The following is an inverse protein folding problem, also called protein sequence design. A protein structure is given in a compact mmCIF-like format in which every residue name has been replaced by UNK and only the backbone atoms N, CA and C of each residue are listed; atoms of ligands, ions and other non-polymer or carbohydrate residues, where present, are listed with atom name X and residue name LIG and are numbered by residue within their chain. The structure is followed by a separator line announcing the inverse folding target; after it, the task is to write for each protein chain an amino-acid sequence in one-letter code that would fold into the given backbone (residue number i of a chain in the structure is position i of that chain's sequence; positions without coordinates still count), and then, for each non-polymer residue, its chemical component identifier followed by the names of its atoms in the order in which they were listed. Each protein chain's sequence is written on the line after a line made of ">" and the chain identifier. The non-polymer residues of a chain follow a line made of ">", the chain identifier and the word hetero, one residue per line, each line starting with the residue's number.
data_IF_729306832789
#
_entry.id   IF_729306832789
#
_cell.length_a   1.000
_cell.length_b   1.000
_cell.length_c   1.000
_cell.angle_alpha   90.00
_cell.angle_beta   90.00
_cell.angle_gamma   90.00
#
_symmetry.space_group_name_H-M   'P 1'
#
loop_
_entity.id
_entity.type
_entity.pdbx_description
1 polymer ?
#
# COMPACT_ATOMS: atom_id res chain seq x y z
N UNK A 1 -44.99 -3.02 -24.22
CA UNK A 1 -44.31 -2.92 -22.88
C UNK A 1 -42.97 -3.19 -22.80
N UNK A 2 -42.28 -1.90 -22.44
CA UNK A 2 -40.92 -2.01 -22.59
C UNK A 2 -40.60 -3.13 -21.63
N UNK A 3 -40.10 -3.98 -21.84
CA UNK A 3 -39.20 -4.66 -20.88
C UNK A 3 -38.34 -3.64 -20.39
N UNK A 4 -38.82 -3.53 -18.91
CA UNK A 4 -38.26 -3.32 -18.29
C UNK A 4 -36.88 -3.52 -18.34
N UNK A 5 -35.99 -2.54 -18.31
CA UNK A 5 -34.79 -3.01 -18.97
C UNK A 5 -34.25 -3.30 -17.12
N UNK A 6 -34.72 -4.38 -16.71
CA UNK A 6 -33.70 -4.81 -15.58
C UNK A 6 -32.44 -4.33 -15.95
N UNK A 7 -32.20 -3.27 -15.43
CA UNK A 7 -30.63 -2.86 -15.75
C UNK A 7 -30.12 -4.15 -14.53
N UNK A 8 -29.11 -5.29 -15.02
CA UNK A 8 -28.07 -6.09 -14.34
C UNK A 8 -27.93 -4.95 -12.99
N UNK A 9 -27.38 -6.05 -11.96
CA UNK A 9 -27.29 -5.11 -10.63
C UNK A 9 -26.40 -4.06 -10.90
N UNK A 10 -26.33 -3.01 -10.00
CA UNK A 10 -25.52 -1.72 -10.83
C UNK A 10 -24.37 -2.18 -10.02
N UNK A 11 -23.29 -1.95 -10.85
CA UNK A 11 -22.27 -2.20 -11.13
C UNK A 11 -21.25 -1.69 -9.22
N UNK A 12 -20.54 -2.23 -9.28
CA UNK A 12 -19.91 -2.32 -7.70
C UNK A 12 -19.23 -0.97 -8.09
N UNK A 13 -18.86 0.46 -7.13
CA UNK A 13 -18.25 1.57 -7.38
C UNK A 13 -16.78 1.07 -7.52
N UNK A 14 -16.28 2.01 -8.39
CA UNK A 14 -14.84 1.80 -8.61
C UNK A 14 -13.68 2.50 -7.96
N UNK A 15 -12.30 1.96 -7.38
CA UNK A 15 -11.77 2.54 -6.79
C UNK A 15 -10.67 2.97 -7.15
N UNK A 16 -10.32 4.12 -6.91
CA UNK A 16 -8.46 4.47 -7.27
C UNK A 16 -7.31 4.71 -6.39
N UNK A 17 -6.25 4.02 -6.40
CA UNK A 17 -5.22 4.34 -5.61
C UNK A 17 -4.68 5.18 -5.60
N UNK A 18 -5.16 6.41 -4.40
CA UNK A 18 -4.55 7.71 -4.03
C UNK A 18 -3.11 7.55 -3.47
N UNK A 19 -2.54 7.09 -3.22
CA UNK A 19 -1.02 6.57 -2.22
C UNK A 19 -1.20 5.42 -2.00
N UNK A 20 0.32 5.50 -1.71
CA UNK A 20 1.45 3.73 -1.24
C UNK A 20 1.85 4.98 -0.35
N UNK A 21 1.95 4.14 1.17
CA UNK A 21 3.39 5.17 2.19
C UNK A 21 3.67 3.43 2.64
N UNK A 22 4.70 3.55 2.97
CA UNK A 22 5.82 2.70 3.27
C UNK A 22 6.73 3.48 4.66
N UNK A 23 6.52 2.70 5.99
CA UNK A 23 7.19 2.61 6.60
C UNK A 23 7.62 1.83 7.65
N UNK A 24 9.04 2.20 7.94
CA UNK A 24 9.78 1.02 8.53
C UNK A 24 9.22 0.71 10.11
N UNK A 25 9.32 -0.42 10.61
CA UNK A 25 9.19 -1.00 11.93
C UNK A 25 9.91 -0.82 13.00
N UNK A 26 10.33 -0.31 13.36
CA UNK A 26 11.37 0.29 14.73
C UNK A 26 11.83 -1.09 15.71
N UNK A 27 12.52 -1.83 15.29
CA UNK A 27 12.83 -2.85 16.90
C UNK A 27 13.16 -2.55 18.42
N UNK A 28 13.58 -1.36 18.49
CA UNK A 28 14.01 -0.97 18.90
C UNK A 28 12.76 0.11 20.24
N UNK A 29 12.30 0.61 19.74
CA UNK A 29 11.28 1.63 19.79
C UNK A 29 9.81 1.44 20.15
N UNK A 30 9.80 0.16 18.88
CA UNK A 30 8.33 -0.34 18.64
C UNK A 30 7.14 0.72 17.89
N UNK A 31 7.61 2.07 17.20
CA UNK A 31 7.50 2.81 16.73
C UNK A 31 7.64 2.77 15.11
N UNK A 32 6.68 3.23 14.29
CA UNK A 32 6.64 3.24 12.84
C UNK A 32 7.80 4.75 12.19
N UNK A 33 8.49 4.67 11.45
CA UNK A 33 9.38 5.82 10.70
C UNK A 33 7.89 6.80 9.79
N UNK A 34 8.69 7.76 9.59
CA UNK A 34 7.72 8.61 8.77
C UNK A 34 7.80 7.87 7.52
N UNK A 35 6.98 8.21 6.89
CA UNK A 35 6.87 7.66 5.20
C UNK A 35 8.07 7.61 4.10
N UNK A 36 9.03 6.59 3.82
CA UNK A 36 10.37 6.46 3.56
C UNK A 36 9.85 6.67 1.87
N UNK A 37 8.61 6.87 0.74
CA UNK A 37 8.42 7.19 -0.19
C UNK A 37 8.75 9.07 -0.33
N UNK A 38 8.10 9.70 1.01
CA UNK A 38 8.35 10.96 0.73
C UNK A 38 9.65 11.59 1.16
N UNK A 39 11.15 10.93 1.09
CA UNK A 39 11.71 11.19 2.20
C UNK A 39 12.89 12.17 0.99
N UNK A 40 13.51 13.22 1.67
CA UNK A 40 14.17 14.14 0.52
C UNK A 40 15.38 14.53 1.42
N UNK A 41 16.85 14.02 0.89
CA UNK A 41 16.78 13.26 0.33
C UNK A 41 16.71 11.45 -0.06
N UNK A 42 16.29 11.16 -0.98
CA UNK A 42 15.74 10.12 -0.94
C UNK A 42 16.33 8.34 0.16
N UNK A 43 15.33 7.93 0.45
CA UNK A 43 15.85 6.91 1.74
C UNK A 43 17.11 6.23 0.97
N UNK A 44 18.05 5.58 1.82
CA UNK A 44 18.56 4.96 1.53
C UNK A 44 18.61 3.82 2.44
N UNK A 45 18.31 2.47 2.58
CA UNK A 45 17.95 1.13 3.21
C UNK A 45 19.46 0.04 2.83
N UNK A 46 20.56 1.23 3.42
CA UNK A 46 21.98 0.32 4.17
C UNK A 46 21.74 0.01 5.56
N UNK A 47 22.26 -1.46 5.44
CA UNK A 47 22.09 -2.43 6.64
C UNK A 47 20.74 -1.93 7.56
N UNK A 48 19.56 -1.77 7.44
CA UNK A 48 18.17 -1.54 8.41
C UNK A 48 18.73 -1.95 9.64
N UNK A 49 19.60 -3.65 9.01
CA UNK A 49 18.50 -4.06 10.40
C UNK A 49 19.54 -4.05 11.37
N UNK A 50 20.38 -3.25 11.08
CA UNK A 50 21.15 -2.34 12.62
C UNK A 50 21.41 -1.01 12.77
N UNK A 51 20.03 -0.34 12.14
CA UNK A 51 19.78 0.82 11.73
C UNK A 51 21.18 2.18 11.22
N UNK A 52 21.83 1.11 10.46
CA UNK A 52 22.55 1.85 9.62
C UNK A 52 21.97 2.84 8.35
N UNK A 53 22.38 4.20 7.52
CA UNK A 53 22.13 4.60 6.61
C UNK A 53 21.17 5.49 6.77
N UNK A 54 19.86 5.49 6.28
CA UNK A 54 18.80 6.29 6.66
C UNK A 54 17.78 5.50 7.87
N UNK A 55 17.93 4.77 8.12
CA UNK A 55 17.00 4.05 8.92
C UNK A 55 16.57 4.77 10.04
N UNK A 56 17.88 5.50 10.69
CA UNK A 56 18.20 5.75 12.27
C UNK A 56 18.07 4.95 13.02
N UNK A 57 17.47 3.97 13.59
CA UNK A 57 16.91 2.54 13.97
C UNK A 57 16.79 1.63 14.00
N UNK A 58 17.38 0.15 14.37
CA UNK A 58 17.40 -1.14 13.66
C UNK A 58 15.92 -1.09 13.17
N UNK A 59 15.59 -1.83 12.16
CA UNK A 59 14.49 -2.18 11.71
C UNK A 59 14.52 -3.05 10.56
N UNK A 60 13.71 -4.61 11.31
CA UNK A 60 13.52 -5.53 9.95
C UNK A 60 12.46 -5.65 9.53
N UNK A 61 11.62 -5.15 10.08
CA UNK A 61 9.89 -5.00 8.98
C UNK A 61 9.54 -3.50 8.58
N UNK A 62 8.48 -3.33 7.33
CA UNK A 62 7.95 -2.61 7.30
C UNK A 62 6.44 -2.45 6.79
N UNK A 63 5.58 -1.32 7.15
CA UNK A 63 4.57 -1.61 6.93
C UNK A 63 4.23 -0.41 5.75
N UNK A 64 3.59 -0.89 4.69
CA UNK A 64 2.94 -0.85 3.48
C UNK A 64 1.26 -0.15 3.58
N UNK A 65 1.03 1.33 3.82
CA UNK A 65 0.07 1.34 3.57
C UNK A 65 -0.11 2.13 1.96
N UNK A 66 -1.64 1.53 1.92
CA UNK A 66 -2.46 1.97 0.54
C UNK A 66 -3.97 2.68 0.60
N UNK A 67 -3.39 3.76 0.17
CA UNK A 67 -4.95 4.90 0.35
C UNK A 67 -5.98 4.78 -0.87
N UNK A 68 -7.17 4.55 -0.68
CA UNK A 68 -8.33 4.17 -1.46
C UNK A 68 -9.45 5.05 -1.64
N UNK A 69 -9.94 5.70 -2.52
CA UNK A 69 -10.62 6.50 -2.69
C UNK A 69 -11.48 6.53 -3.98
N UNK A 70 -12.97 6.68 -4.06
CA UNK A 70 -13.56 6.48 -5.28
C UNK A 70 -12.74 6.61 -6.34
N UNK A 71 -13.37 6.26 -7.59
CA UNK A 71 -12.78 6.99 -8.54
C UNK A 71 -13.36 8.26 -9.28
N UNK A 72 -14.70 7.91 -8.69
CA UNK A 72 -15.85 8.86 -8.70
C UNK A 72 -16.28 9.72 -7.57
N UNK A 73 -15.95 10.81 -7.79
CA UNK A 73 -15.96 12.13 -6.64
C UNK A 73 -17.49 11.82 -5.89
N UNK A 74 -17.59 11.64 -4.58
CA UNK A 74 -18.65 11.20 -3.85
C UNK A 74 -18.97 13.37 -3.44
N UNK A 75 -20.48 12.78 -3.06
CA UNK A 75 -21.12 13.84 -2.50
C UNK A 75 -20.22 14.40 -0.55
N UNK A 76 -20.37 15.11 -0.05
CA UNK A 76 -19.64 15.78 0.56
C UNK A 76 -20.23 14.63 1.92
N UNK A 77 -19.54 14.23 2.79
CA UNK A 77 -19.81 13.07 3.74
C UNK A 77 -20.84 11.51 3.70
N UNK A 78 -19.96 11.84 2.19
CA UNK A 78 -20.49 10.44 1.96
C UNK A 78 -19.38 9.34 1.87
N UNK A 79 -19.86 8.34 2.33
CA UNK A 79 -18.86 6.90 1.87
C UNK A 79 -19.72 5.91 1.21
N UNK A 80 -19.10 5.27 0.91
CA UNK A 80 -19.51 4.26 -0.29
C UNK A 80 -18.92 2.41 0.51
N UNK A 81 -19.47 1.42 -0.16
CA UNK A 81 -18.52 -0.09 0.03
C UNK A 81 -18.97 -0.18 -1.30
N UNK A 82 -17.46 -1.20 -1.93
CA UNK A 82 -17.29 -1.50 -3.30
C UNK A 82 -17.26 -2.99 -2.90
N UNK A 83 -17.06 -4.34 -3.59
CA UNK A 83 -17.07 -5.34 -3.69
C UNK A 83 -15.86 -5.72 -4.69
N UNK A 84 -15.02 -4.50 -5.39
CA UNK A 84 -13.89 -4.33 -6.09
C UNK A 84 -12.38 -4.86 -5.61
N UNK A 85 -12.32 -6.06 -6.17
CA UNK A 85 -11.05 -6.51 -5.32
C UNK A 85 -9.65 -5.50 -5.31
N UNK A 86 -8.66 -5.25 -4.72
CA UNK A 86 -7.33 -4.68 -4.51
C UNK A 86 -6.59 -5.62 -3.98
N UNK A 87 -5.30 -5.79 -4.71
CA UNK A 87 -4.45 -6.90 -4.80
C UNK A 87 -3.17 -5.48 -4.31
N UNK A 88 -2.43 -6.06 -3.03
CA UNK A 88 -1.11 -5.67 -3.04
C UNK A 88 -0.25 -6.53 -3.23
N UNK A 89 0.67 -6.21 -3.47
CA UNK A 89 1.73 -7.63 -3.64
C UNK A 89 3.19 -6.56 -3.60
N UNK A 90 4.19 -7.39 -2.77
CA UNK A 90 5.66 -6.96 -2.54
C UNK A 90 6.21 -7.91 -3.24
N UNK A 91 7.50 -7.58 -3.66
CA UNK A 91 8.63 -8.63 -4.63
C UNK A 91 9.83 -7.86 -3.90
N UNK A 92 10.94 -8.79 -3.26
CA UNK A 92 12.18 -8.47 -3.10
C UNK A 92 13.03 -9.08 -4.37
N UNK A 93 14.21 -8.87 -5.55
CA UNK A 93 14.88 -8.89 -5.96
C UNK A 93 13.75 -10.20 -7.22
N UNK A 94 12.65 -9.53 -7.57
CA UNK A 94 11.91 -10.44 -8.35
C UNK A 94 10.81 -11.26 -7.76
N UNK A 95 11.17 -11.97 -6.77
CA UNK A 95 10.48 -13.11 -5.70
C UNK A 95 9.06 -11.75 -5.12
N UNK A 96 7.85 -12.73 -4.88
CA UNK A 96 7.06 -12.20 -4.19
C UNK A 96 6.95 -12.34 -2.80
N UNK A 97 7.27 -11.97 -1.88
CA UNK A 97 7.64 -11.86 -0.23
C UNK A 97 6.05 -11.80 0.36
N UNK A 98 5.39 -10.78 0.16
CA UNK A 98 4.06 -10.86 0.39
C UNK A 98 3.13 -10.13 -0.89
N UNK A 99 1.61 -11.09 -0.20
CA UNK A 99 0.90 -10.90 -1.25
C UNK A 99 -0.45 -10.73 -0.21
N UNK A 100 -1.19 -9.65 -0.90
CA UNK A 100 -2.91 -9.61 -0.16
C UNK A 100 -3.63 -9.17 -1.11
N UNK A 101 -4.94 -9.87 -0.87
CA UNK A 101 -5.93 -9.55 -1.64
C UNK A 101 -7.09 -9.01 -0.40
N UNK A 102 -7.68 -7.81 -1.04
CA UNK A 102 -9.28 -7.27 0.05
C UNK A 102 -10.13 -7.40 -1.10
N UNK A 103 -11.38 -7.95 -0.54
CA UNK A 103 -12.44 -8.02 -1.68
C UNK A 103 -13.71 -7.40 -1.12
N UNK A 104 -13.62 -6.34 0.24
CA UNK A 104 -15.03 -5.84 0.25
C UNK A 104 -13.63 -4.55 0.94
N UNK A 105 -14.62 -3.08 0.45
CA UNK A 105 -13.80 -2.02 1.17
C UNK A 105 -15.06 -1.54 1.41
N UNK A 106 -15.09 -0.16 2.59
CA UNK A 106 -15.88 0.45 3.30
C UNK A 106 -15.04 1.84 3.13
N UNK A 107 -15.47 2.86 2.54
CA UNK A 107 -14.72 4.35 2.93
C UNK A 107 -15.79 4.77 3.89
N UNK A 108 -14.79 5.72 4.61
CA UNK A 108 -14.99 6.39 5.77
C UNK A 108 -16.19 7.73 4.99
N UNK A 109 -16.50 8.80 5.93
CA UNK A 109 -17.56 10.21 5.07
C UNK A 109 -16.79 10.76 4.51
N UNK A 110 -15.35 10.43 4.36
CA UNK A 110 -14.30 11.64 3.95
C UNK A 110 -14.02 10.61 2.10
N UNK A 111 -14.88 9.52 2.14
CA UNK A 111 -14.50 9.13 0.78
C UNK A 111 -13.09 8.17 0.97
N UNK A 112 -12.93 7.67 2.08
CA UNK A 112 -10.97 7.00 2.28
C UNK A 112 -11.30 5.80 2.86
N UNK A 113 -10.34 5.16 2.40
CA UNK A 113 -10.26 3.59 3.21
C UNK A 113 -8.51 3.91 2.99
N UNK A 114 -7.96 2.72 4.29
CA UNK A 114 -6.59 2.53 4.19
C UNK A 114 -6.59 1.15 3.97
N UNK A 115 -5.51 0.70 3.18
CA UNK A 115 -5.34 -1.41 3.82
C UNK A 115 -4.18 -0.87 3.75
N UNK A 116 -3.44 -2.54 4.35
CA UNK A 116 -2.27 -2.42 4.86
C UNK A 116 -1.53 -3.66 4.82
N UNK A 117 -0.41 -4.04 4.19
CA UNK A 117 0.25 -4.65 4.03
C UNK A 117 1.86 -4.94 5.12
N UNK A 118 1.92 -6.05 6.03
CA UNK A 118 3.30 -6.01 6.35
C UNK A 118 4.19 -7.16 5.88
N UNK A 119 4.95 -6.16 6.25
CA UNK A 119 6.37 -6.92 5.39
C UNK A 119 7.50 -7.39 6.17
N UNK A 120 8.13 -8.39 6.55
CA UNK A 120 8.82 -9.17 6.98
C UNK A 120 10.47 -9.65 6.84
N UNK A 121 11.48 -9.15 7.42
CA UNK A 121 12.50 -9.26 7.38
C UNK A 121 12.98 -8.46 5.84
N UNK A 122 12.82 -7.39 5.80
CA UNK A 122 13.30 -6.51 4.44
C UNK A 122 14.71 -5.64 4.59
N UNK A 123 15.49 -6.16 5.41
CA UNK A 123 16.92 -5.40 5.78
C UNK A 123 17.17 -6.13 4.73
N UNK A 124 17.67 -6.93 3.89
CA UNK A 124 18.36 -7.00 2.58
C UNK A 124 17.92 -7.81 1.56
N UNK A 125 16.56 -7.09 1.60
CA UNK A 125 15.57 -7.42 0.38
C UNK A 125 16.30 -7.24 -1.12
N UNK A 126 16.94 -6.15 -0.85
CA UNK A 126 17.47 -5.88 -2.06
C UNK A 126 16.64 -4.81 -3.19
N UNK A 127 16.39 -4.59 -4.15
CA UNK A 127 14.89 -3.94 -4.61
C UNK A 127 13.49 -4.51 -3.96
N UNK A 128 13.04 -4.23 -3.65
CA UNK A 128 11.75 -3.87 -2.88
C UNK A 128 10.77 -3.16 -4.02
N UNK A 129 9.68 -4.03 -4.40
CA UNK A 129 8.71 -3.34 -5.50
C UNK A 129 7.67 -3.16 -4.53
N UNK A 130 6.60 -2.90 -4.46
CA UNK A 130 5.58 -2.62 -3.92
C UNK A 130 4.22 -2.50 -5.02
N UNK A 131 3.44 -3.19 -5.48
CA UNK A 131 2.37 -2.99 -6.22
C UNK A 131 1.22 -3.27 -5.41
N UNK A 132 0.14 -1.85 -6.12
CA UNK A 132 -1.16 -2.00 -5.78
C UNK A 132 -1.73 -1.92 -6.79
N UNK A 133 -3.29 -2.85 -6.93
CA UNK A 133 -4.08 -3.29 -8.35
C UNK A 133 -5.45 -2.97 -7.44
N UNK A 134 -6.26 -2.03 -8.67
CA UNK A 134 -7.61 -1.78 -8.19
C UNK A 134 -8.44 -1.70 -9.50
N UNK A 135 -9.06 -2.96 -9.99
CA UNK A 135 -9.29 -3.10 -11.45
C UNK A 135 -8.37 -2.52 -12.40
N UNK A 136 -9.08 -1.22 -13.29
CA UNK A 136 -7.62 -1.23 -14.10
C UNK A 136 -6.62 0.41 -13.54
N UNK A 137 -6.89 0.50 -12.43
CA UNK A 137 -6.01 1.28 -11.53
C UNK A 137 -4.30 0.63 -11.07
N UNK A 138 -3.13 1.08 -11.29
CA UNK A 138 -2.07 0.40 -11.24
C UNK A 138 -1.21 1.37 -10.15
N UNK A 139 -0.38 1.59 -8.80
CA UNK A 139 0.31 2.29 -8.61
C UNK A 139 1.39 1.12 -8.31
N UNK A 140 2.72 1.49 -8.40
CA UNK A 140 3.86 1.12 -7.97
C UNK A 140 4.47 2.27 -7.23
N UNK A 141 5.28 1.27 -6.67
CA UNK A 141 6.25 1.91 -5.48
C UNK A 141 7.95 1.22 -5.14
N UNK A 142 9.19 1.89 -5.29
CA UNK A 142 10.43 0.76 -5.16
C UNK A 142 11.03 1.45 -3.65
N UNK A 143 11.82 0.72 -3.75
CA UNK A 143 12.58 1.27 -2.80
C UNK A 143 14.16 -0.03 -2.59
N UNK A 144 15.35 0.36 -2.27
CA UNK A 144 16.34 -0.60 -1.90
C UNK A 144 16.91 -0.34 -1.25
N UNK A 145 16.87 -2.24 -0.68
CA UNK A 145 17.46 -2.40 0.84
C UNK A 145 18.66 -3.18 0.49
N UNK A 146 19.84 -2.95 1.07
CA UNK A 146 20.93 -3.32 0.66
C UNK A 146 21.71 -3.78 2.28
N UNK A 147 22.47 -4.76 2.08
CA UNK A 147 23.48 -5.18 3.43
C UNK A 147 24.79 -5.36 2.99
N UNK A 148 26.10 -4.46 3.89
CA UNK A 148 27.13 -4.40 3.35
C UNK A 148 27.98 -5.28 4.70
N UNK A 149 28.87 -5.51 4.39
CA UNK A 149 30.14 -5.64 5.46
C UNK A 149 30.59 -4.66 6.10
#
# INVERSE_FOLDING_TARGET
>A
MPASLSAGPAASPQLTITAIEARLFYGYSGRLSDDLLKRDPPFSGWNTIIGEGSAGEPADDMLVSIKLEPLVKLADNEGIFTDQPVVVTATANGKVVAKRTFTGTLTNDQGVSWRGLYLRDIGCAGTLKIEAVAGKQRKVATLQFDCGE
#
